data_IF_561047883616
#
_entry.id   IF_561047883616
#
_cell.length_a   1.000
_cell.length_b   1.000
_cell.length_c   1.000
_cell.angle_alpha   90.00
_cell.angle_beta   90.00
_cell.angle_gamma   90.00
#
_symmetry.space_group_name_H-M   'P 1'
#
loop_
_entity.id
_entity.type
_entity.pdbx_description
1 polymer ?
#
# COMPACT_ATOMS: atom_id res chain seq x y z
N UNK A 1 10.67 33.40 -3.46
CA UNK A 1 11.41 31.89 -3.79
C UNK A 1 10.10 31.32 -2.99
N UNK A 2 9.50 30.63 -3.46
CA UNK A 2 9.04 29.74 -2.72
C UNK A 2 9.32 28.11 -2.75
N UNK A 3 9.88 28.07 -1.46
CA UNK A 3 11.02 26.89 -1.40
C UNK A 3 10.36 25.11 -2.47
N UNK A 4 11.24 25.20 -3.27
CA UNK A 4 10.70 24.26 -4.25
C UNK A 4 10.68 22.66 -3.16
N UNK A 5 9.97 22.23 -2.91
CA UNK A 5 10.18 20.27 -2.72
C UNK A 5 11.02 19.44 -2.04
N UNK A 6 11.36 19.94 -0.96
CA UNK A 6 11.27 19.68 0.00
C UNK A 6 11.30 18.36 0.82
N UNK A 7 9.66 18.42 0.63
CA UNK A 7 9.40 17.11 0.88
C UNK A 7 9.58 16.01 0.30
N UNK A 8 9.49 16.20 -0.98
CA UNK A 8 9.42 14.91 -1.93
C UNK A 8 10.44 14.10 -2.44
N UNK A 9 11.76 14.83 -2.11
CA UNK A 9 12.87 13.67 -1.91
C UNK A 9 13.39 12.93 -0.96
N UNK A 10 13.22 14.15 0.79
CA UNK A 10 13.46 13.35 1.77
C UNK A 10 12.29 12.11 2.30
N UNK A 11 10.94 11.68 1.82
CA UNK A 11 9.82 11.16 1.74
C UNK A 11 10.45 9.83 0.48
N UNK A 12 10.95 10.00 -0.37
CA UNK A 12 11.51 8.79 -1.20
C UNK A 12 12.18 8.14 -0.64
N UNK A 13 13.15 8.43 0.57
CA UNK A 13 14.21 8.20 1.16
C UNK A 13 13.93 6.69 2.36
N UNK A 14 12.68 7.19 2.37
CA UNK A 14 12.04 6.63 3.79
C UNK A 14 11.87 5.47 3.58
N UNK A 15 12.12 4.38 2.53
CA UNK A 15 11.20 3.00 2.10
C UNK A 15 12.00 2.63 0.99
N UNK A 16 12.57 1.70 1.02
CA UNK A 16 13.25 1.14 -0.20
C UNK A 16 12.65 1.36 -1.61
N UNK A 17 13.90 1.58 -2.57
CA UNK A 17 13.51 1.91 -3.88
C UNK A 17 12.52 0.35 -4.15
N UNK A 18 12.08 0.74 -5.51
CA UNK A 18 11.20 -0.10 -6.20
C UNK A 18 12.68 -1.56 -6.86
N UNK A 19 13.56 -1.01 -7.35
CA UNK A 19 14.31 -2.22 -7.91
C UNK A 19 15.19 -3.07 -6.56
N UNK A 20 15.13 -2.24 -5.39
CA UNK A 20 15.79 -3.08 -3.87
C UNK A 20 14.20 -4.14 -3.42
N UNK A 21 13.54 -3.19 -3.79
CA UNK A 21 12.15 -4.32 -3.06
C UNK A 21 11.93 -5.46 -3.68
N UNK A 22 12.06 -5.21 -5.50
CA UNK A 22 12.18 -6.36 -6.07
C UNK A 22 13.56 -7.38 -6.02
N UNK A 23 14.02 -7.12 -5.54
CA UNK A 23 15.57 -8.09 -4.53
C UNK A 23 15.53 -8.80 -3.82
N UNK A 24 14.86 -8.20 -2.77
CA UNK A 24 14.44 -8.53 -2.07
C UNK A 24 13.55 -9.57 -1.69
N UNK A 25 12.10 -9.14 -2.85
CA UNK A 25 11.09 -9.84 -2.80
C UNK A 25 11.65 -11.41 -3.27
N UNK A 26 12.14 -11.40 -4.50
CA UNK A 26 13.31 -12.43 -5.07
C UNK A 26 13.83 -13.16 -3.96
N UNK A 27 14.12 -12.60 -3.46
CA UNK A 27 15.17 -13.56 -2.13
C UNK A 27 14.46 -14.32 -1.03
N UNK A 28 13.17 -13.79 -0.43
CA UNK A 28 12.00 -13.94 0.35
C UNK A 28 11.75 -15.29 -0.76
N UNK A 29 11.55 -15.15 -1.79
CA UNK A 29 10.17 -16.24 -2.20
C UNK A 29 11.08 -17.39 -2.61
N UNK A 30 12.62 -17.21 -3.00
CA UNK A 30 14.11 -18.32 -3.06
C UNK A 30 14.34 -18.63 -1.14
N UNK A 31 13.88 -18.30 0.10
CA UNK A 31 13.77 -18.87 1.06
C UNK A 31 12.95 -19.63 1.49
N UNK A 32 11.22 -19.12 1.24
CA UNK A 32 10.34 -19.38 1.44
C UNK A 32 9.99 -20.87 0.85
N UNK A 33 10.43 -21.17 -0.31
CA UNK A 33 10.53 -22.53 -0.93
C UNK A 33 10.92 -23.21 -0.76
N UNK A 34 12.12 -23.13 0.12
CA UNK A 34 13.03 -24.36 1.02
C UNK A 34 12.26 -24.54 2.43
N UNK A 35 11.43 -23.24 3.01
CA UNK A 35 10.57 -23.45 4.30
C UNK A 35 9.01 -24.01 4.39
N UNK A 36 9.04 -23.66 3.12
CA UNK A 36 7.40 -24.33 2.85
C UNK A 36 6.21 -23.44 3.66
N UNK A 37 6.17 -22.26 4.36
CA UNK A 37 5.42 -21.65 4.38
C UNK A 37 4.34 -21.05 3.48
N UNK A 38 3.38 -21.74 3.55
CA UNK A 38 2.01 -21.04 2.86
C UNK A 38 1.16 -20.12 3.42
N UNK A 39 1.80 -19.24 4.07
CA UNK A 39 0.53 -18.31 4.31
C UNK A 39 2.03 -17.22 4.19
N UNK A 40 3.06 -17.23 4.66
CA UNK A 40 4.02 -16.29 4.35
C UNK A 40 4.17 -16.39 2.31
N UNK A 41 4.17 -17.53 2.09
CA UNK A 41 3.82 -17.62 -0.14
C UNK A 41 2.44 -16.50 -0.08
N UNK A 42 1.63 -16.97 0.82
CA UNK A 42 0.74 -15.97 -0.01
C UNK A 42 0.49 -14.57 -0.38
N UNK A 43 1.69 -13.98 1.11
CA UNK A 43 1.59 -12.59 1.61
C UNK A 43 2.92 -12.62 0.07
N UNK A 44 3.69 -12.94 0.24
CA UNK A 44 4.95 -12.45 -0.87
C UNK A 44 4.10 -12.46 -2.43
N UNK A 45 3.20 -13.37 -2.89
CA UNK A 45 2.45 -13.42 -3.84
C UNK A 45 1.30 -12.03 -3.96
N UNK A 46 0.67 -11.62 -2.64
CA UNK A 46 0.26 -10.15 -2.98
C UNK A 46 1.03 -9.37 -3.14
N UNK A 47 1.94 -9.51 -2.06
CA UNK A 47 3.38 -8.11 -2.66
C UNK A 47 4.09 -8.09 -4.03
N UNK A 48 3.91 -8.93 -4.67
CA UNK A 48 3.67 -9.49 -5.91
C UNK A 48 2.73 -8.41 -7.15
N UNK A 49 1.65 -7.93 -6.23
CA UNK A 49 0.58 -7.32 -7.38
C UNK A 49 0.98 -5.83 -6.80
N UNK A 50 1.59 -5.55 -6.40
CA UNK A 50 2.12 -4.27 -5.77
C UNK A 50 2.89 -3.50 -6.66
N UNK A 51 2.93 -3.05 -7.49
CA UNK A 51 3.76 -2.70 -8.93
C UNK A 51 3.50 -1.26 -9.07
N UNK A 52 4.65 -0.51 -9.84
CA UNK A 52 4.41 0.68 -10.44
C UNK A 52 3.40 1.12 -10.80
N UNK A 53 2.66 0.16 -11.47
CA UNK A 53 1.72 -0.03 -12.95
C UNK A 53 0.24 0.16 -11.56
N UNK A 54 0.55 0.00 -10.29
CA UNK A 54 -0.67 0.32 -9.84
C UNK A 54 -0.78 1.98 -8.99
N UNK A 55 0.22 2.51 -9.31
CA UNK A 55 0.15 4.04 -8.99
C UNK A 55 -0.29 4.65 -10.16
N UNK A 56 -0.18 4.35 -11.39
CA UNK A 56 -0.42 4.87 -12.43
C UNK A 56 -2.14 4.86 -12.69
N UNK A 57 -2.57 3.25 -12.28
CA UNK A 57 -3.62 3.51 -12.06
C UNK A 57 -4.73 3.70 -11.06
N UNK A 58 -3.90 4.21 -10.05
CA UNK A 58 -4.87 5.12 -8.69
C UNK A 58 -4.96 6.48 -9.16
N UNK A 59 -4.14 6.82 -10.00
CA UNK A 59 -3.87 8.40 -10.06
C UNK A 59 -4.86 8.69 -11.12
N UNK A 60 -5.53 7.46 -11.95
CA UNK A 60 -6.84 7.96 -12.58
C UNK A 60 -8.48 7.68 -12.21
N UNK A 61 -8.08 7.25 -10.63
CA UNK A 61 -8.98 7.37 -10.13
C UNK A 61 -9.74 8.96 -9.72
N UNK A 62 -11.01 9.08 -9.98
CA UNK A 62 -11.87 10.44 -9.65
C UNK A 62 -11.68 10.48 -8.45
N UNK A 63 -12.13 10.17 -7.33
CA UNK A 63 -11.82 10.53 -6.16
C UNK A 63 -10.47 10.96 -5.73
N UNK A 64 -9.73 10.29 -6.07
CA UNK A 64 -8.09 10.67 -5.95
C UNK A 64 -7.41 11.96 -6.36
N UNK A 65 -8.40 11.97 -7.91
CA UNK A 65 -8.19 13.21 -8.96
C UNK A 65 -8.78 14.44 -8.00
N UNK A 66 -10.11 13.94 -7.35
CA UNK A 66 -10.58 15.34 -7.07
C UNK A 66 -9.98 15.66 -5.13
N UNK A 67 -9.69 14.31 -4.77
CA UNK A 67 -8.61 15.15 -3.63
C UNK A 67 -7.26 15.86 -4.40
N UNK A 68 -6.65 15.56 -5.34
CA UNK A 68 -5.34 16.66 -5.73
C UNK A 68 -6.53 17.92 -6.11
N UNK A 69 -7.22 17.71 -6.75
CA UNK A 69 -7.98 19.61 -6.92
C UNK A 69 -8.42 20.08 -5.51
N UNK A 70 -8.53 19.69 -4.74
CA UNK A 70 -8.92 20.30 -3.18
C UNK A 70 -7.54 20.26 -2.51
N UNK A 71 -6.70 19.77 -2.72
CA UNK A 71 -5.34 20.03 -2.27
C UNK A 71 -4.57 20.97 -3.01
N UNK A 72 -4.96 21.90 -3.59
CA UNK A 72 -4.54 22.82 -4.96
C UNK A 72 -3.01 23.83 -4.47
N UNK A 73 -2.73 23.33 -2.98
CA UNK A 73 -1.04 23.90 -2.67
C UNK A 73 -0.37 22.52 -2.99
N UNK A 74 -0.46 21.37 -2.87
CA UNK A 74 0.37 20.60 -2.83
C UNK A 74 0.33 19.89 -4.59
N UNK A 75 1.31 20.39 -5.50
CA UNK A 75 1.24 19.96 -6.90
C UNK A 75 0.99 18.41 -7.09
N UNK A 76 0.61 18.00 -8.31
CA UNK A 76 0.51 16.49 -8.51
C UNK A 76 1.30 15.96 -8.37
N UNK A 77 2.97 16.13 -8.58
CA UNK A 77 4.07 16.09 -8.32
C UNK A 77 4.07 15.02 -6.99
N UNK A 78 4.09 16.06 -5.98
CA UNK A 78 3.68 15.73 -4.26
C UNK A 78 2.78 14.34 -4.43
N UNK A 79 1.93 14.72 -4.94
CA UNK A 79 0.44 13.47 -4.35
C UNK A 79 0.88 12.24 -5.20
N UNK A 80 1.73 12.45 -6.47
CA UNK A 80 1.88 10.84 -7.14
C UNK A 80 3.14 10.51 -6.28
N UNK A 81 4.26 11.08 -5.85
CA UNK A 81 5.63 10.66 -5.31
C UNK A 81 5.06 9.66 -3.68
N UNK A 82 3.77 10.57 -2.91
CA UNK A 82 2.91 10.30 -1.96
C UNK A 82 2.10 8.89 -1.90
N UNK A 83 1.52 8.87 -2.83
CA UNK A 83 0.89 7.04 -3.04
C UNK A 83 2.31 6.07 -3.52
N UNK A 84 2.80 6.67 -4.29
CA UNK A 84 4.67 5.59 -4.59
C UNK A 84 4.67 5.43 -3.59
N UNK A 85 5.51 6.17 -1.74
CA UNK A 85 5.99 5.64 -0.98
C UNK A 85 5.40 4.92 -0.37
N UNK A 86 3.96 5.04 -0.45
CA UNK A 86 3.01 4.07 0.26
C UNK A 86 2.96 2.93 -0.31
N UNK A 87 2.84 2.60 -1.43
CA UNK A 87 2.57 1.29 -2.11
C UNK A 87 3.97 0.33 -2.03
N UNK A 88 5.16 1.27 -1.88
CA UNK A 88 6.28 1.17 -1.43
C UNK A 88 6.27 0.49 -0.45
N UNK A 89 5.99 1.49 0.74
CA UNK A 89 6.07 1.06 2.16
C UNK A 89 4.93 -0.33 2.50
N UNK A 90 3.92 -0.46 1.97
CA UNK A 90 3.08 -1.73 1.74
C UNK A 90 4.14 -3.58 1.32
N UNK A 91 4.33 -2.70 0.30
CA UNK A 91 5.20 -3.80 -0.37
C UNK A 91 6.39 -4.46 0.54
N UNK A 92 7.36 -3.13 0.97
CA UNK A 92 8.51 -3.57 2.33
C UNK A 92 7.83 -3.87 3.28
N UNK A 93 6.67 -3.66 3.73
CA UNK A 93 6.14 -4.31 5.09
C UNK A 93 5.83 -5.91 5.14
N UNK A 94 5.29 -6.03 3.67
CA UNK A 94 5.06 -7.41 3.75
C UNK A 94 6.41 -8.38 3.20
N UNK A 95 7.06 -7.74 2.76
CA UNK A 95 7.63 -8.95 1.93
C UNK A 95 8.90 -9.12 3.23
N UNK A 96 9.19 -7.75 4.37
CA UNK A 96 10.02 -8.07 5.71
C UNK A 96 9.32 -8.93 6.88
N UNK A 97 7.75 -8.84 6.45
CA UNK A 97 6.55 -9.13 8.28
C UNK A 97 7.04 -8.24 9.25
N UNK A 98 7.27 -6.98 8.53
CA UNK A 98 7.74 -5.79 9.63
C UNK A 98 6.69 -3.94 9.64
N UNK A 99 5.60 -4.31 9.84
CA UNK A 99 4.57 -3.06 10.53
C UNK A 99 4.94 -2.03 10.98
N UNK A 100 6.22 -2.32 11.87
CA UNK A 100 6.97 -1.15 12.46
C UNK A 100 7.58 -0.20 11.71
N UNK A 101 7.92 -0.47 10.55
CA UNK A 101 8.36 0.22 9.44
C UNK A 101 7.18 1.28 8.95
N UNK A 102 6.38 0.74 9.39
CA UNK A 102 4.99 2.14 8.86
C UNK A 102 4.86 3.18 9.67
N UNK A 103 5.28 2.93 11.60
CA UNK A 103 5.22 3.56 12.55
C UNK A 103 6.40 4.63 12.10
N UNK A 104 7.19 4.19 12.34
CA UNK A 104 8.82 4.51 11.96
C UNK A 104 8.38 6.02 10.74
N UNK A 105 8.16 5.23 9.18
CA UNK A 105 7.89 5.77 8.22
C UNK A 105 6.81 7.16 8.55
N UNK A 106 5.94 7.43 9.07
CA UNK A 106 4.75 8.44 9.32
C UNK A 106 5.07 8.95 10.41
N UNK A 107 6.21 8.61 11.39
CA UNK A 107 6.35 9.38 12.13
C UNK A 107 7.76 10.49 11.23
N UNK A 108 8.52 9.51 10.66
CA UNK A 108 9.44 10.42 9.65
C UNK A 108 8.76 11.82 8.82
N UNK A 109 7.69 11.23 8.75
CA UNK A 109 6.92 11.88 7.84
C UNK A 109 6.22 13.19 8.69
N UNK A 110 5.72 12.97 9.81
CA UNK A 110 5.23 14.15 10.84
C UNK A 110 5.98 14.95 11.04
N UNK A 111 7.10 14.61 11.45
CA UNK A 111 8.80 15.46 11.81
C UNK A 111 9.46 16.22 10.56
N UNK A 112 8.85 15.98 9.39
CA UNK A 112 9.49 16.84 8.41
C UNK A 112 9.19 18.33 8.06
N UNK A 113 8.25 18.71 8.85
CA UNK A 113 8.20 20.24 9.05
C UNK A 113 6.99 21.03 8.01
N UNK A 114 6.41 19.69 7.38
CA UNK A 114 4.84 20.11 6.64
C UNK A 114 4.00 20.38 7.94
N UNK A 115 3.44 21.69 7.89
CA UNK A 115 2.13 22.29 8.63
C UNK A 115 0.98 20.70 8.15
N UNK A 116 0.76 20.55 9.89
CA UNK A 116 -0.24 20.00 9.87
C UNK A 116 -1.60 19.58 9.28
N UNK A 117 -2.10 20.76 8.42
CA UNK A 117 -2.82 20.41 7.21
C UNK A 117 -1.94 19.86 5.89
N UNK A 118 -1.20 19.80 5.81
CA UNK A 118 -0.33 19.00 4.35
C UNK A 118 -0.35 17.51 4.80
N UNK A 119 0.38 16.99 6.20
CA UNK A 119 0.71 15.46 6.59
C UNK A 119 -0.90 15.36 6.56
N UNK A 120 -1.78 15.70 6.75
CA UNK A 120 -3.00 15.26 7.40
C UNK A 120 -4.05 15.10 5.42
N UNK A 121 -3.71 16.12 4.49
CA UNK A 121 -3.90 15.38 3.44
C UNK A 121 -3.41 14.51 2.70
N UNK A 122 -2.14 14.35 2.80
CA UNK A 122 -0.61 13.31 2.37
C UNK A 122 -1.51 11.99 2.97
N UNK A 123 -1.92 11.95 4.62
CA UNK A 123 -2.61 10.92 4.99
C UNK A 123 -3.66 10.74 4.07
N UNK A 124 -4.65 11.33 4.47
CA UNK A 124 -5.71 11.07 3.32
C UNK A 124 -6.02 10.62 1.99
N UNK A 125 -4.61 11.27 0.80
CA UNK A 125 -4.45 11.17 -0.28
C UNK A 125 -4.49 9.39 -0.06
N UNK A 126 -3.15 9.11 0.63
CA UNK A 126 -2.90 7.37 1.19
C UNK A 126 -3.76 6.39 1.27
N UNK A 127 -4.60 6.89 2.12
CA UNK A 127 -6.00 6.34 2.65
C UNK A 127 -6.85 5.94 1.99
N UNK A 128 -7.29 6.73 0.92
CA UNK A 128 -8.00 6.93 -0.31
C UNK A 128 -7.58 5.81 -0.88
N UNK A 129 -6.42 6.34 -1.78
CA UNK A 129 -5.51 4.59 -2.53
C UNK A 129 -5.55 3.69 -1.89
N UNK A 130 -5.57 3.34 -0.99
CA UNK A 130 -5.51 1.93 0.04
C UNK A 130 -6.74 1.59 -0.06
N UNK A 131 -7.76 2.59 0.54
CA UNK A 131 -9.14 1.89 0.27
C UNK A 131 -9.70 1.23 -1.00
N UNK A 132 -9.52 2.23 -2.07
CA UNK A 132 -9.53 1.62 -3.22
C UNK A 132 -9.46 0.77 -3.50
N UNK A 133 -8.02 -0.11 -3.43
CA UNK A 133 -7.35 -1.15 -3.40
C UNK A 133 -7.70 -2.33 -2.10
N UNK A 134 -8.14 -1.89 -1.23
CA UNK A 134 -9.10 -2.49 -0.46
C UNK A 134 -10.55 -2.98 -0.82
N UNK A 135 -10.96 -2.41 -1.37
CA UNK A 135 -12.50 -2.30 -2.16
C UNK A 135 -12.22 -3.46 -3.37
N UNK A 136 -11.62 -3.44 -3.98
CA UNK A 136 -11.35 -3.98 -5.53
C UNK A 136 -11.12 -5.59 -5.05
N UNK A 137 -10.14 -5.44 -3.71
CA UNK A 137 -10.27 -6.52 -3.67
C UNK A 137 -10.67 -7.54 -2.31
N UNK A 138 -11.68 -7.01 -1.86
CA UNK A 138 -12.79 -7.25 -0.89
C UNK A 138 -14.50 -7.82 -2.08
N UNK A 139 -14.17 -7.62 -3.41
CA UNK A 139 -15.06 -7.90 -4.08
C UNK A 139 -14.77 -8.96 -4.41
N UNK A 140 -12.88 -9.54 -5.05
CA UNK A 140 -12.53 -10.63 -5.50
C UNK A 140 -12.75 -11.83 -4.27
N UNK A 141 -12.72 -11.34 -3.08
CA UNK A 141 -12.87 -12.98 -1.65
C UNK A 141 -14.27 -13.05 -1.53
N UNK A 142 -15.18 -11.84 -2.02
CA UNK A 142 -16.40 -12.23 -1.84
C UNK A 142 -17.30 -13.03 -2.81
N UNK A 143 -16.19 -12.46 -3.90
CA UNK A 143 -16.88 -13.62 -5.38
C UNK A 143 -16.63 -14.84 -5.28
N UNK A 144 -15.20 -15.42 -4.74
CA UNK A 144 -14.22 -16.66 -4.45
C UNK A 144 -14.83 -17.14 -3.17
N UNK A 145 -15.32 -16.99 -2.37
CA UNK A 145 -15.58 -17.58 -0.78
C UNK A 145 -16.23 -18.72 -0.79
N UNK A 146 -17.83 -18.66 -1.65
CA UNK A 146 -18.56 -19.57 -1.77
C UNK A 146 -17.98 -20.62 -2.35
N UNK A 147 -16.95 -20.38 -3.76
CA UNK A 147 -16.80 -21.38 -4.69
C UNK A 147 -15.12 -22.01 -3.98
N UNK A 148 -14.55 -21.30 -2.46
CA UNK A 148 -13.46 -21.88 -2.18
C UNK A 148 -13.73 -22.60 -0.76
N UNK A 149 -14.81 -22.38 -0.49
CA UNK A 149 -15.52 -23.07 0.98
C UNK A 149 -16.08 -23.98 0.71
N UNK A 150 -16.75 -24.15 -0.25
CA UNK A 150 -16.78 -25.98 -0.87
C UNK A 150 -15.85 -26.48 -1.32
N UNK A 151 -15.24 -27.39 -0.67
CA UNK A 151 -14.15 -27.90 -1.09
C UNK A 151 -13.72 -28.68 -2.52
N UNK A 152 -15.07 -28.64 -2.87
CA UNK A 152 -15.47 -29.37 -4.25
C UNK A 152 -15.16 -28.65 -5.47
N UNK A 153 -15.56 -27.12 -5.11
CA UNK A 153 -15.65 -26.67 -6.49
C UNK A 153 -14.89 -25.34 -6.98
N UNK A 154 -13.77 -24.52 -6.26
CA UNK A 154 -12.60 -24.29 -7.00
C UNK A 154 -11.53 -24.40 -7.35
N UNK A 155 -10.89 -24.04 -8.50
CA UNK A 155 -9.76 -24.37 -9.49
C UNK A 155 -8.67 -23.90 -8.60
N UNK A 156 -7.57 -24.50 -8.93
CA UNK A 156 -6.03 -24.19 -8.06
C UNK A 156 -5.99 -22.38 -8.65
N UNK A 157 -6.47 -21.98 -9.66
CA UNK A 157 -6.28 -20.32 -9.61
C UNK A 157 -7.11 -19.56 -8.71
N UNK A 158 -8.41 -20.20 -8.60
CA UNK A 158 -9.19 -19.25 -7.70
C UNK A 158 -9.02 -19.41 -6.31
N UNK A 159 -8.56 -20.49 -5.76
CA UNK A 159 -7.94 -20.78 -4.65
C UNK A 159 -6.54 -19.68 -3.91
N UNK A 160 -5.83 -19.74 -5.58
CA UNK A 160 -4.73 -18.49 -4.85
C UNK A 160 -5.46 -17.40 -5.28
N UNK A 161 -6.09 -17.02 -5.62
CA UNK A 161 -6.58 -15.28 -6.00
C UNK A 161 -7.52 -15.20 -4.80
N UNK A 162 -8.10 -16.16 -3.93
CA UNK A 162 -8.45 -16.09 -2.62
C UNK A 162 -7.69 -15.57 -1.76
N UNK A 163 -6.75 -16.80 -1.73
CA UNK A 163 -5.94 -16.14 -0.39
C UNK A 163 -5.00 -15.31 -0.53
N UNK A 164 -4.57 -14.67 -1.64
CA UNK A 164 -3.60 -13.40 -2.14
C UNK A 164 -4.57 -12.50 -1.91
N UNK A 165 -6.00 -12.45 -2.21
CA UNK A 165 -6.22 -11.31 -1.94
C UNK A 165 -6.67 -11.00 -0.31
N UNK A 166 -7.15 -12.13 0.29
CA UNK A 166 -6.86 -12.16 2.00
C UNK A 166 -5.89 -11.67 2.56
N UNK A 167 -4.36 -11.85 1.61
CA UNK A 167 -3.08 -11.66 2.65
C UNK A 167 -2.76 -9.89 2.04
N UNK A 168 -3.78 -9.22 0.95
CA UNK A 168 -3.68 -7.89 0.71
C UNK A 168 -4.71 -7.60 1.70
N UNK A 169 -5.85 -8.16 1.61
CA UNK A 169 -6.58 -7.16 2.52
C UNK A 169 -6.25 -6.83 4.47
N UNK A 170 -5.52 -7.99 4.49
CA UNK A 170 -4.63 -7.87 6.15
C UNK A 170 -3.54 -6.85 6.28
N UNK A 171 -3.08 -7.15 4.96
CA UNK A 171 -1.76 -5.88 4.81
C UNK A 171 -2.25 -4.74 5.05
N UNK A 172 -3.32 -4.30 3.73
CA UNK A 172 -3.73 -2.97 3.68
C UNK A 172 -4.47 -2.66 4.87
N UNK A 173 -5.09 -3.40 5.62
CA UNK A 173 -6.13 -2.97 6.87
C UNK A 173 -5.06 -3.06 7.62
N UNK A 174 -3.81 -3.39 7.88
CA UNK A 174 -2.65 -3.21 9.37
C UNK A 174 -2.54 -1.64 8.43
N UNK A 175 -1.99 -1.65 7.55
CA UNK A 175 -1.52 -0.03 7.21
C UNK A 175 -2.39 0.99 7.12
N UNK A 176 -3.25 0.64 7.23
CA UNK A 176 -4.57 1.68 7.56
C UNK A 176 -4.79 2.03 9.06
N UNK A 177 -4.82 1.12 9.97
CA UNK A 177 -4.96 0.97 11.04
C UNK A 177 -3.73 1.96 12.43
N UNK A 178 -2.37 1.88 11.02
CA UNK A 178 -1.29 2.64 11.77
C UNK A 178 -1.11 4.16 11.12
N UNK A 179 -2.44 4.69 10.30
CA UNK A 179 -2.33 5.90 9.36
C UNK A 179 -2.78 6.80 10.65
N UNK A 180 -1.74 8.02 10.93
CA UNK A 180 -2.18 9.00 11.58
C UNK A 180 -3.54 10.04 10.77
N UNK A 181 -4.70 8.67 10.75
CA UNK A 181 -6.09 9.76 10.18
C UNK A 181 -6.52 10.88 11.42
N UNK A 182 -6.91 11.81 10.93
CA UNK A 182 -7.57 13.04 11.82
C UNK A 182 -8.76 12.07 12.47
N UNK A 183 -8.69 12.25 14.13
CA UNK A 183 -10.21 11.47 14.71
C UNK A 183 -11.12 12.69 14.27
N UNK A 184 -12.50 11.82 13.37
CA UNK A 184 -13.69 12.49 12.83
C UNK A 184 -14.26 12.99 14.45
N UNK A 185 -14.21 14.32 14.18
CA UNK A 185 -14.94 14.93 15.29
C UNK A 185 -16.92 14.59 14.43
N UNK A 186 -17.21 13.40 15.74
CA UNK A 186 -18.67 13.11 15.66
C UNK A 186 -19.57 14.48 15.70
#
# INVERSE_FOLDING_TARGET
>A
MVDEDVCSEDLSDAVSSWDELNQMHALAYAVNNSNGDQEYADILTAASLITPQVLLELLDIPDISLLYSTFNNLGLYNCSTIIDVHLRLLKDCMIQDDYELVNVTYKKIATMGVQDATCQAVAEVAAEALLNVREEHEVIVSMLEESVMDVSGATIEATKDFYTSKALLKAVDTVLELLPLPEVEE
#
